data_IF_052826379394
#
_entry.id   IF_052826379394
#
_cell.length_a   1.000
_cell.length_b   1.000
_cell.length_c   1.000
_cell.angle_alpha   90.00
_cell.angle_beta   90.00
_cell.angle_gamma   90.00
#
_symmetry.space_group_name_H-M   'P 1'
#
loop_
_entity.id
_entity.type
_entity.pdbx_description
1 polymer ?
#
# COMPACT_ATOMS: atom_id res chain seq x y z
N UNK A 1 -30.42 2.13 -34.73
CA UNK A 1 -29.95 3.18 -34.18
C UNK A 1 -29.15 4.16 -34.85
N UNK A 2 -29.40 4.95 -36.08
CA UNK A 2 -28.67 6.04 -36.06
C UNK A 2 -28.61 7.11 -35.37
N UNK A 3 -26.56 6.85 -35.50
CA UNK A 3 -26.16 7.37 -34.18
C UNK A 3 -25.84 9.07 -35.00
N UNK A 4 -26.74 9.97 -34.47
CA UNK A 4 -26.58 11.66 -35.13
C UNK A 4 -25.38 11.93 -34.91
N UNK A 5 -25.04 13.01 -35.82
CA UNK A 5 -23.40 13.33 -35.92
C UNK A 5 -23.36 14.33 -34.27
N UNK A 6 -24.41 14.61 -33.77
CA UNK A 6 -24.33 15.68 -32.50
C UNK A 6 -23.51 14.41 -31.23
N UNK A 7 -24.08 13.06 -31.60
CA UNK A 7 -23.87 11.91 -30.54
C UNK A 7 -22.47 11.64 -30.38
N UNK A 8 -21.76 11.47 -31.41
CA UNK A 8 -20.56 11.19 -32.06
C UNK A 8 -19.56 12.24 -31.25
N UNK A 9 -20.38 13.46 -31.30
CA UNK A 9 -19.14 14.89 -30.97
C UNK A 9 -19.34 15.04 -29.21
N UNK A 10 -20.78 14.38 -28.99
CA UNK A 10 -20.89 14.52 -27.72
C UNK A 10 -19.92 12.99 -26.80
N UNK A 11 -19.96 12.23 -27.27
CA UNK A 11 -19.00 11.07 -26.81
C UNK A 11 -17.49 11.16 -27.17
N UNK A 12 -17.36 12.22 -28.32
CA UNK A 12 -15.37 12.26 -28.44
C UNK A 12 -15.35 13.46 -27.18
N UNK A 13 -16.02 14.14 -26.90
CA UNK A 13 -15.76 15.46 -25.99
C UNK A 13 -15.59 14.70 -24.63
N UNK A 14 -16.95 13.93 -23.88
CA UNK A 14 -16.71 13.20 -23.09
C UNK A 14 -15.88 12.41 -22.88
N UNK A 15 -15.09 11.61 -23.85
CA UNK A 15 -14.23 10.99 -24.45
C UNK A 15 -12.53 11.54 -23.78
N UNK A 16 -12.64 12.63 -24.45
CA UNK A 16 -11.38 13.99 -24.22
C UNK A 16 -11.28 14.64 -22.49
N UNK A 17 -12.52 15.11 -21.98
CA UNK A 17 -12.77 15.40 -20.94
C UNK A 17 -12.27 14.21 -19.75
N UNK A 18 -12.68 13.01 -19.93
CA UNK A 18 -12.77 11.77 -18.96
C UNK A 18 -10.54 11.97 -18.46
N UNK A 19 -10.28 11.79 -20.19
CA UNK A 19 -8.59 11.44 -20.54
C UNK A 19 -8.19 12.49 -19.44
N UNK A 20 -8.65 13.95 -20.15
CA UNK A 20 -7.64 14.99 -19.44
C UNK A 20 -7.92 14.84 -17.76
N UNK A 21 -9.19 14.25 -17.21
CA UNK A 21 -9.33 14.49 -15.93
C UNK A 21 -8.26 13.36 -15.07
N UNK A 22 -8.46 11.88 -15.53
CA UNK A 22 -7.79 11.20 -15.35
C UNK A 22 -6.43 11.51 -15.90
N UNK A 23 -5.69 12.10 -16.63
CA UNK A 23 -4.06 12.68 -16.62
C UNK A 23 -3.84 13.87 -15.92
N UNK A 24 -4.86 14.70 -15.08
CA UNK A 24 -4.99 15.45 -14.00
C UNK A 24 -4.63 15.14 -12.80
N UNK A 25 -5.93 14.06 -12.48
CA UNK A 25 -5.51 13.65 -11.03
C UNK A 25 -4.85 12.23 -11.44
N UNK A 26 -4.71 11.26 -12.44
CA UNK A 26 -3.77 10.11 -12.04
C UNK A 26 -2.28 10.07 -11.57
N UNK A 27 -1.79 10.95 -11.36
CA UNK A 27 -0.47 11.29 -10.70
C UNK A 27 -0.34 11.45 -9.03
N UNK A 28 -0.46 9.82 -9.02
CA UNK A 28 -0.82 9.43 -7.55
C UNK A 28 -0.23 8.54 -6.77
N UNK A 29 0.57 7.66 -7.45
CA UNK A 29 1.36 6.72 -7.18
C UNK A 29 2.26 7.23 -6.16
N UNK A 30 2.14 8.14 -4.74
CA UNK A 30 3.32 8.69 -3.92
C UNK A 30 4.28 7.36 -3.77
N UNK A 31 5.34 6.89 -3.82
CA UNK A 31 6.16 5.72 -3.78
C UNK A 31 6.03 6.42 -1.76
N UNK A 32 6.20 5.27 -1.08
CA UNK A 32 6.12 5.58 0.30
C UNK A 32 7.41 5.53 0.34
N UNK A 33 7.96 6.57 1.99
CA UNK A 33 9.67 7.11 2.33
C UNK A 33 9.88 6.00 3.60
N UNK A 34 8.59 5.90 4.09
CA UNK A 34 8.66 5.25 5.90
C UNK A 34 8.38 3.69 5.73
N UNK A 35 8.75 2.88 6.21
CA UNK A 35 8.24 1.33 6.76
C UNK A 35 7.56 1.46 8.19
N UNK A 36 6.48 1.52 8.47
CA UNK A 36 6.03 1.32 9.68
C UNK A 36 5.38 -0.16 10.15
N UNK A 37 5.90 -0.59 10.70
CA UNK A 37 5.70 -1.89 12.04
C UNK A 37 4.91 -1.85 12.67
N UNK A 38 3.81 -2.42 12.92
CA UNK A 38 2.56 -2.34 14.18
C UNK A 38 2.57 -3.44 14.71
N UNK A 39 2.70 -3.94 15.87
CA UNK A 39 2.22 -5.68 16.81
C UNK A 39 1.15 -4.89 17.89
N UNK A 40 0.21 -5.60 17.66
CA UNK A 40 -0.77 -5.52 18.60
C UNK A 40 -1.68 -3.89 18.33
N UNK A 41 -1.78 -3.48 16.86
CA UNK A 41 -1.98 -2.12 16.78
C UNK A 41 -0.88 -1.11 17.67
N UNK A 42 -0.04 -1.55 18.11
CA UNK A 42 0.62 -0.81 18.81
C UNK A 42 1.94 -0.01 17.23
N UNK A 43 2.71 0.63 17.41
CA UNK A 43 3.53 0.98 16.28
C UNK A 43 5.09 0.98 17.27
N UNK A 44 5.94 -0.51 16.77
CA UNK A 44 7.10 -0.73 17.42
C UNK A 44 8.08 -0.20 16.50
N UNK A 45 8.35 0.03 15.75
CA UNK A 45 9.30 0.44 14.69
C UNK A 45 8.87 1.28 13.50
N UNK A 46 9.97 2.11 13.02
CA UNK A 46 9.66 3.16 11.65
C UNK A 46 11.18 2.82 11.52
N UNK A 47 11.36 3.06 10.00
CA UNK A 47 12.85 2.67 9.18
C UNK A 47 12.21 3.35 8.02
N UNK A 48 12.84 4.25 7.38
CA UNK A 48 13.22 4.54 6.02
C UNK A 48 13.11 3.63 4.93
N UNK A 49 12.19 3.38 4.13
CA UNK A 49 12.61 2.91 2.56
C UNK A 49 14.14 2.59 2.01
N UNK A 50 14.94 3.54 2.73
CA UNK A 50 15.98 3.49 1.58
C UNK A 50 17.01 2.71 2.43
N UNK A 51 16.36 2.92 3.74
CA UNK A 51 17.40 1.87 4.36
C UNK A 51 17.47 0.32 4.32
N UNK A 52 18.51 -0.42 4.11
CA UNK A 52 18.73 -2.15 3.48
C UNK A 52 18.78 -2.77 5.01
N UNK A 53 18.04 -3.31 5.54
CA UNK A 53 17.31 -4.17 6.92
C UNK A 53 16.92 -5.00 7.20
N UNK A 54 17.08 -5.93 7.85
CA UNK A 54 15.98 -7.16 8.25
C UNK A 54 16.13 -7.12 9.46
N UNK A 55 14.55 -7.19 9.95
CA UNK A 55 13.93 -6.62 11.37
C UNK A 55 13.19 -8.15 11.16
N UNK A 56 13.46 -8.30 13.10
CA UNK A 56 13.05 -9.16 13.46
C UNK A 56 11.95 -8.86 14.67
N UNK A 57 10.62 -8.94 14.23
CA UNK A 57 9.53 -8.38 14.86
C UNK A 57 8.88 -9.59 15.93
N UNK A 58 8.96 -9.50 17.27
CA UNK A 58 8.00 -10.15 18.30
C UNK A 58 6.43 -10.06 17.98
N UNK A 59 5.85 -11.39 17.67
CA UNK A 59 4.44 -10.95 17.73
C UNK A 59 4.05 -12.12 18.63
N UNK A 60 2.70 -12.09 19.08
CA UNK A 60 2.05 -13.10 19.76
C UNK A 60 1.97 -14.70 19.94
N UNK A 61 2.12 -15.12 18.18
CA UNK A 61 2.35 -16.01 17.95
C UNK A 61 4.27 -16.41 17.30
N UNK A 62 4.41 -15.66 17.64
CA UNK A 62 6.19 -15.65 17.68
C UNK A 62 6.82 -14.74 16.61
N UNK A 63 8.21 -15.33 16.13
CA UNK A 63 8.91 -14.11 15.51
C UNK A 63 8.65 -13.92 14.39
N UNK A 64 8.32 -12.43 13.29
CA UNK A 64 8.35 -12.31 11.97
C UNK A 64 9.42 -11.53 11.21
N UNK A 65 9.94 -12.05 10.15
CA UNK A 65 11.12 -11.67 9.94
C UNK A 65 10.59 -11.07 8.84
N UNK A 66 10.68 -8.95 8.98
CA UNK A 66 10.70 -8.32 8.24
C UNK A 66 11.92 -7.86 7.29
N UNK A 67 11.88 -7.91 6.43
CA UNK A 67 12.74 -7.11 4.75
C UNK A 67 13.10 -6.43 4.11
N UNK A 68 13.68 -5.22 4.66
CA UNK A 68 13.42 -3.58 3.19
C UNK A 68 14.91 -4.07 2.86
N UNK A 69 14.78 -4.04 1.64
CA UNK A 69 15.80 -3.53 0.69
C UNK A 69 15.02 -2.51 -0.62
N UNK A 70 16.54 -2.21 -1.30
CA UNK A 70 16.28 -1.91 -2.37
C UNK A 70 14.99 -0.26 -2.39
N UNK A 71 14.35 -0.12 -1.20
CA UNK A 71 12.96 1.04 -1.56
C UNK A 71 11.53 0.23 -1.23
N UNK A 72 11.78 -1.14 -0.97
CA UNK A 72 10.58 -1.71 -0.72
C UNK A 72 10.41 -2.72 0.80
N UNK A 73 9.51 -2.94 1.28
CA UNK A 73 10.01 -4.43 2.01
C UNK A 73 8.83 -5.23 2.30
N UNK A 74 9.43 -6.60 2.63
CA UNK A 74 8.35 -7.76 2.42
C UNK A 74 8.70 -8.78 3.89
N UNK A 75 7.48 -8.92 4.36
CA UNK A 75 7.49 -10.55 5.37
C UNK A 75 8.31 -11.55 4.80
N UNK A 76 9.33 -12.06 4.90
CA UNK A 76 10.48 -13.23 4.50
C UNK A 76 9.71 -14.52 5.71
N UNK A 77 9.63 -14.35 6.69
CA UNK A 77 8.83 -15.36 7.71
C UNK A 77 8.10 -14.97 8.26
N UNK A 78 7.22 -15.92 8.51
CA UNK A 78 5.83 -15.81 9.82
C UNK A 78 5.21 -16.80 10.15
N UNK A 79 5.32 -17.19 11.42
CA UNK A 79 5.05 -18.21 12.22
C UNK A 79 3.70 -18.76 12.10
N UNK A 80 2.66 -18.16 11.18
CA UNK A 80 1.31 -18.65 10.78
C UNK A 80 1.19 -19.40 9.83
N UNK A 81 0.36 -20.12 9.71
CA UNK A 81 -0.45 -21.43 9.09
C UNK A 81 -0.49 -21.02 7.44
N UNK A 82 -0.82 -19.27 7.10
CA UNK A 82 -1.77 -19.35 6.20
C UNK A 82 -0.94 -18.48 5.10
N UNK A 83 0.56 -18.19 5.57
CA UNK A 83 2.10 -17.43 4.68
C UNK A 83 1.16 -16.62 3.89
N UNK A 84 0.57 -15.46 3.51
CA UNK A 84 -0.68 -14.80 3.20
C UNK A 84 0.54 -13.55 2.84
N UNK A 85 0.69 -12.89 4.50
CA UNK A 85 1.59 -11.84 4.73
C UNK A 85 2.92 -12.16 3.85
N UNK A 86 3.56 -13.85 3.40
CA UNK A 86 4.98 -13.60 3.07
C UNK A 86 4.60 -13.79 1.15
N UNK A 87 3.43 -14.06 0.81
CA UNK A 87 2.92 -14.26 -0.72
C UNK A 87 2.91 -13.20 -1.12
N UNK A 88 2.21 -12.30 -0.46
CA UNK A 88 1.73 -10.84 -0.61
C UNK A 88 3.17 -10.20 -1.49
N UNK A 89 4.37 -10.39 -1.06
CA UNK A 89 5.64 -10.20 -1.56
C UNK A 89 6.07 -8.88 -1.20
N UNK A 90 6.30 -7.55 -2.31
CA UNK A 90 6.72 -6.62 -1.90
C UNK A 90 6.24 -5.55 -2.19
N UNK A 91 6.35 -4.33 -1.33
CA UNK A 91 5.08 -3.56 -0.64
C UNK A 91 6.30 -2.03 -0.91
N UNK A 92 5.55 -1.26 -1.77
CA UNK A 92 6.81 0.01 -2.11
C UNK A 92 6.11 1.39 -1.87
N UNK A 93 4.57 1.33 -2.52
CA UNK A 93 3.75 2.75 -2.63
C UNK A 93 2.83 2.82 -1.68
N UNK A 94 2.90 4.19 -0.66
CA UNK A 94 1.97 4.75 0.12
C UNK A 94 0.63 3.88 0.06
N UNK A 95 0.77 3.77 0.98
CA UNK A 95 -0.61 3.12 1.75
C UNK A 95 -1.08 1.87 1.38
N UNK A 96 0.44 0.88 0.93
CA UNK A 96 0.03 -0.38 0.96
C UNK A 96 0.70 -0.99 2.07
N UNK A 97 -0.23 -2.07 2.45
CA UNK A 97 0.39 -2.81 3.94
C UNK A 97 0.47 -4.26 3.57
N UNK A 98 1.16 -5.01 4.38
CA UNK A 98 1.05 -6.14 4.44
C UNK A 98 1.50 -6.92 6.14
N UNK A 99 -0.20 -7.39 6.38
CA UNK A 99 -0.68 -8.32 7.20
C UNK A 99 -0.25 -9.48 7.58
N UNK A 100 0.48 -9.78 8.71
CA UNK A 100 0.00 -11.39 9.41
C UNK A 100 -0.53 -11.06 10.77
N UNK A 101 -2.05 -11.08 10.16
CA UNK A 101 -3.17 -11.29 11.14
C UNK A 101 -3.26 -12.36 12.21
N UNK A 102 -2.74 -12.93 12.14
CA UNK A 102 -2.75 -14.03 13.19
C UNK A 102 -1.56 -13.97 14.46
N UNK A 103 -0.35 -13.00 14.05
CA UNK A 103 0.48 -13.02 14.59
C UNK A 103 0.26 -11.56 15.31
N UNK A 104 -0.86 -10.90 14.78
CA UNK A 104 -0.97 -9.49 15.05
C UNK A 104 0.03 -8.67 14.80
N UNK A 105 1.05 -9.12 13.27
CA UNK A 105 2.22 -8.20 12.89
C UNK A 105 1.42 -7.27 11.43
N UNK A 106 1.55 -5.68 11.26
CA UNK A 106 1.44 -5.10 9.93
C UNK A 106 2.52 -4.39 9.98
N UNK A 107 2.82 -4.55 8.45
CA UNK A 107 3.87 -3.40 8.03
C UNK A 107 3.11 -3.06 6.69
N UNK A 108 3.30 -1.18 7.51
CA UNK A 108 2.90 -0.52 6.45
C UNK A 108 3.80 0.57 6.09
N UNK A 109 3.41 0.63 4.49
CA UNK A 109 4.24 1.98 3.80
C UNK A 109 3.61 3.61 3.82
N UNK A 110 3.97 3.98 4.71
CA UNK A 110 3.39 5.28 4.73
C UNK A 110 4.30 6.29 3.88
N UNK A 111 3.96 7.61 3.42
CA UNK A 111 4.52 8.44 2.13
C UNK A 111 4.82 9.51 3.09
N UNK A 112 4.66 10.77 2.43
CA UNK A 112 5.49 12.22 3.40
C UNK A 112 3.97 13.29 3.38
N UNK A 113 2.93 12.29 2.13
CA UNK A 113 1.49 13.10 2.33
C UNK A 113 0.70 12.12 3.07
N UNK A 114 0.51 12.17 4.39
CA UNK A 114 -1.25 11.38 4.96
C UNK A 114 -1.92 12.25 3.97
N UNK A 115 -2.35 11.32 3.29
CA UNK A 115 -3.99 11.69 2.49
C UNK A 115 -4.83 10.87 3.81
N UNK A 116 -5.34 11.44 4.75
CA UNK A 116 -6.23 11.24 5.41
C UNK A 116 -7.70 10.57 4.62
N UNK A 117 -8.23 9.63 4.63
CA UNK A 117 -9.23 8.98 3.96
C UNK A 117 -8.86 7.64 4.99
N UNK A 118 -9.53 8.70 6.30
CA UNK A 118 -10.22 8.22 7.80
C UNK A 118 -11.59 7.89 6.92
N UNK A 119 -12.13 7.25 6.56
CA UNK A 119 -13.56 6.56 6.24
C UNK A 119 -13.82 5.94 7.91
N UNK A 120 -14.57 7.35 8.64
CA UNK A 120 -15.25 7.54 9.60
C UNK A 120 -16.64 6.23 9.26
N UNK A 121 -16.66 5.32 10.25
CA UNK A 121 -17.71 4.60 10.16
C UNK A 121 -18.96 5.37 11.36
N UNK A 122 -19.94 5.84 10.56
CA UNK A 122 -21.11 6.00 11.42
C UNK A 122 -21.61 4.80 11.46
#
# INVERSE_FOLDING_TARGET
>A
MEFNRYDKILIVLLVFFNTGLFYYFGSGFNRGDWVVIEVDAKRVARFPLTSEQVVHVQGPLGTTEVEIKKGRARIVRSPCKLKVCIKSGYIQYADRLSACLPNKVVVRIEGETQRGLDAVVG
#
